data_IF_432435462902
#
_entry.id   IF_432435462902
#
_cell.length_a   1.000
_cell.length_b   1.000
_cell.length_c   1.000
_cell.angle_alpha   90.00
_cell.angle_beta   90.00
_cell.angle_gamma   90.00
#
_symmetry.space_group_name_H-M   'P 1'
#
loop_
_entity.id
_entity.type
_entity.pdbx_description
1 polymer ?
#
# COMPACT_ATOMS: atom_id res chain seq x y z
N UNK A 1 -25.67 2.83 4.78
CA UNK A 1 -23.87 3.42 4.13
C UNK A 1 -24.15 3.64 2.53
N UNK A 2 -23.56 4.42 2.23
CA UNK A 2 -22.96 4.72 1.22
C UNK A 2 -21.87 4.03 0.68
N UNK A 3 -22.03 3.01 -0.83
CA UNK A 3 -20.95 2.09 -0.73
C UNK A 3 -19.90 3.13 -1.71
N UNK A 4 -18.90 3.30 -1.26
CA UNK A 4 -17.89 3.76 -1.96
C UNK A 4 -18.03 2.99 -3.36
N UNK A 5 -18.07 3.51 -4.46
CA UNK A 5 -17.51 3.06 -5.70
C UNK A 5 -15.89 2.73 -6.32
N UNK A 6 -15.34 1.92 -5.27
CA UNK A 6 -13.63 1.86 -6.11
C UNK A 6 -13.73 1.50 -7.67
N UNK A 7 -13.12 2.11 -8.16
CA UNK A 7 -13.00 2.42 -9.91
C UNK A 7 -11.56 2.01 -10.13
N UNK A 8 -10.58 1.92 -9.32
CA UNK A 8 -9.13 1.88 -9.32
C UNK A 8 -9.03 0.29 -10.05
N UNK A 9 -8.59 -0.10 -10.93
CA UNK A 9 -7.52 -1.57 -11.21
C UNK A 9 -6.46 -1.89 -9.69
N UNK A 10 -6.80 -3.16 -9.23
CA UNK A 10 -6.26 -4.14 -8.36
C UNK A 10 -5.08 -4.85 -8.91
N UNK A 11 -3.95 -4.80 -8.95
CA UNK A 11 -3.16 -5.53 -9.09
C UNK A 11 -2.43 -6.18 -8.18
N UNK A 12 -2.95 -7.77 -7.52
CA UNK A 12 -2.85 -8.12 -6.27
C UNK A 12 -2.23 -9.44 -6.00
N UNK A 13 -0.48 -9.32 -6.30
CA UNK A 13 0.45 -10.19 -5.77
C UNK A 13 0.41 -11.17 -7.57
N UNK A 14 0.02 -10.16 -8.72
CA UNK A 14 -0.21 -11.06 -9.95
C UNK A 14 1.74 -12.38 -10.55
N UNK A 15 2.22 -11.79 -10.00
CA UNK A 15 3.70 -12.53 -10.39
C UNK A 15 4.03 -12.85 -8.61
N UNK A 16 3.83 -13.04 -7.89
CA UNK A 16 4.24 -13.37 -6.29
C UNK A 16 3.31 -13.83 -5.58
N UNK A 17 1.87 -14.58 -6.14
CA UNK A 17 1.14 -14.95 -4.99
C UNK A 17 1.57 -16.08 -4.10
N UNK A 18 2.44 -16.83 -4.98
CA UNK A 18 2.74 -18.14 -3.58
C UNK A 18 3.76 -18.05 -3.26
N UNK A 19 4.51 -17.03 -3.67
CA UNK A 19 5.86 -16.43 -2.48
C UNK A 19 5.03 -15.73 -1.58
N UNK A 20 3.70 -15.29 -1.38
CA UNK A 20 3.32 -13.99 -0.36
C UNK A 20 2.34 -15.00 0.36
N UNK A 21 2.30 -15.79 0.20
CA UNK A 21 1.00 -17.15 1.05
C UNK A 21 2.08 -17.15 2.53
N UNK A 22 3.75 -16.61 2.97
CA UNK A 22 4.42 -17.06 4.06
C UNK A 22 4.93 -15.63 4.31
N UNK A 23 5.72 -15.46 5.48
CA UNK A 23 6.33 -14.45 5.61
C UNK A 23 7.17 -13.55 4.79
N UNK A 24 7.21 -11.79 5.35
CA UNK A 24 8.11 -11.15 4.39
C UNK A 24 7.33 -9.81 4.70
N UNK A 25 8.33 -9.44 3.62
CA UNK A 25 8.05 -7.51 3.53
C UNK A 25 7.38 -7.46 1.99
N UNK A 26 6.29 -6.61 2.14
CA UNK A 26 5.63 -5.99 0.94
C UNK A 26 5.51 -4.79 0.76
N UNK A 27 5.21 -4.55 -0.36
CA UNK A 27 4.63 -3.03 -1.03
C UNK A 27 3.29 -3.10 -1.83
N UNK A 28 3.12 -1.33 -1.23
CA UNK A 28 1.52 -1.20 -1.98
C UNK A 28 1.85 0.05 -2.80
N UNK A 29 1.98 0.01 -4.05
CA UNK A 29 2.20 0.82 -4.93
C UNK A 29 1.41 1.42 -5.61
N UNK A 30 1.45 2.76 -6.36
CA UNK A 30 0.26 3.49 -6.87
C UNK A 30 1.61 3.84 -8.13
N UNK A 31 0.22 3.41 -9.18
CA UNK A 31 0.44 3.23 -10.48
C UNK A 31 -0.25 4.68 -11.51
N UNK A 32 0.10 5.82 -12.20
CA UNK A 32 -0.92 6.07 -13.15
C UNK A 32 0.07 7.22 -14.09
N UNK A 33 -0.56 7.02 -15.25
CA UNK A 33 0.63 7.50 -16.40
C UNK A 33 2.00 6.97 -16.45
N UNK A 34 2.39 5.78 -16.40
CA UNK A 34 3.50 5.33 -16.70
C UNK A 34 4.65 5.24 -15.45
N UNK A 35 4.03 6.52 -14.60
CA UNK A 35 4.86 7.07 -12.89
C UNK A 35 4.17 5.91 -11.68
N UNK A 36 5.78 5.64 -10.64
CA UNK A 36 4.99 5.34 -9.89
C UNK A 36 5.61 5.42 -8.72
N UNK A 37 4.68 5.39 -7.40
CA UNK A 37 4.97 5.55 -5.59
C UNK A 37 4.62 4.84 -5.27
N UNK A 38 6.10 4.78 -4.49
CA UNK A 38 5.17 3.67 -3.21
C UNK A 38 4.35 4.27 -1.88
N UNK A 39 3.10 3.48 -1.74
CA UNK A 39 2.50 4.35 -1.21
C UNK A 39 2.46 3.88 0.35
N UNK A 40 2.62 2.15 0.17
CA UNK A 40 2.49 1.41 1.93
C UNK A 40 3.99 0.72 1.84
N UNK A 41 4.41 0.62 2.77
CA UNK A 41 5.54 -0.95 3.10
C UNK A 41 5.03 -1.37 4.51
N UNK A 42 5.06 -2.86 4.77
CA UNK A 42 4.65 -3.42 5.80
C UNK A 42 5.12 -4.76 5.87
N UNK A 43 5.44 -5.25 6.92
CA UNK A 43 5.82 -6.65 7.37
C UNK A 43 4.69 -7.46 7.73
N UNK A 44 5.21 -8.87 7.43
CA UNK A 44 3.89 -10.58 7.85
C UNK A 44 4.58 -11.01 7.86
N UNK A 45 3.49 -12.17 8.93
CA UNK A 45 3.88 -13.63 9.15
C UNK A 45 2.86 -13.92 7.68
N UNK A 46 2.19 -13.72 7.25
CA UNK A 46 0.70 -13.73 6.78
C UNK A 46 0.15 -12.66 5.46
N UNK A 47 1.11 -12.33 4.36
CA UNK A 47 1.57 -11.37 3.77
C UNK A 47 -0.01 -11.38 2.71
N UNK A 48 -0.24 -11.87 2.55
CA UNK A 48 -1.57 -12.01 2.15
C UNK A 48 -3.00 -11.49 2.71
N UNK A 49 -2.58 -11.95 3.68
CA UNK A 49 -3.61 -12.11 4.46
C UNK A 49 -4.07 -10.19 5.06
N UNK A 50 -2.71 -9.73 5.40
CA UNK A 50 -2.88 -8.41 5.63
C UNK A 50 -2.80 -7.63 4.69
N UNK A 51 -2.58 -7.97 3.27
CA UNK A 51 -2.72 -7.02 1.97
C UNK A 51 -4.44 -6.95 1.92
N UNK A 52 -5.06 -8.26 2.01
CA UNK A 52 -6.06 -8.35 1.74
C UNK A 52 -6.99 -7.63 3.00
N UNK A 53 -6.71 -7.63 3.55
CA UNK A 53 -7.31 -6.51 5.11
C UNK A 53 -6.96 -5.03 4.81
N UNK A 54 -5.57 -4.75 4.47
CA UNK A 54 -5.38 -3.06 3.87
C UNK A 54 -6.69 -2.94 2.46
N UNK A 55 -6.85 -3.78 1.94
CA UNK A 55 -7.70 -3.55 0.44
C UNK A 55 -9.10 -3.30 1.36
N UNK A 56 -9.35 -4.26 1.74
CA UNK A 56 -10.86 -4.14 2.61
C UNK A 56 -11.19 -2.58 3.65
N UNK A 57 -9.95 -2.52 4.34
CA UNK A 57 -10.44 -1.26 5.03
C UNK A 57 -10.02 0.30 3.87
N UNK A 58 -9.41 0.07 3.01
CA UNK A 58 -9.27 0.85 1.63
C UNK A 58 -10.85 0.88 0.77
N UNK A 59 -11.31 -0.16 0.76
CA UNK A 59 -12.81 -0.39 0.11
C UNK A 59 -13.87 0.23 1.45
N UNK A 60 -13.61 0.23 2.14
CA UNK A 60 -14.80 1.02 3.23
C UNK A 60 -14.06 2.29 3.51
N UNK A 61 -13.08 3.23 3.68
CA UNK A 61 -12.61 4.26 3.76
C UNK A 61 -11.27 4.58 2.54
N UNK A 62 -11.63 5.62 1.34
CA UNK A 62 -11.06 6.02 0.61
C UNK A 62 -9.41 6.26 1.32
N UNK A 63 -9.79 7.18 2.21
CA UNK A 63 -8.74 7.90 3.36
C UNK A 63 -7.81 7.11 3.64
N UNK A 64 -7.98 5.80 3.84
CA UNK A 64 -7.11 4.95 4.72
C UNK A 64 -5.87 4.89 3.67
N UNK A 65 -5.85 5.13 2.41
CA UNK A 65 -4.67 5.72 1.73
C UNK A 65 -4.17 6.72 1.25
N UNK A 66 -4.97 7.68 1.30
CA UNK A 66 -5.19 9.26 0.72
C UNK A 66 -5.82 9.38 -0.31
N UNK A 67 -6.78 8.64 -0.54
CA UNK A 67 -8.20 8.83 -1.60
C UNK A 67 -8.87 9.48 -1.09
N UNK A 68 -9.54 10.37 -2.45
CA UNK A 68 -10.49 10.51 -2.07
C UNK A 68 -11.66 10.14 -2.80
N UNK A 69 -13.20 10.50 -2.46
CA UNK A 69 -14.37 10.03 -3.27
C UNK A 69 -13.85 10.10 -4.85
N UNK A 70 -13.15 10.94 -5.48
CA UNK A 70 -13.03 11.37 -6.66
C UNK A 70 -11.97 10.13 -7.44
N UNK A 71 -11.03 10.64 -6.53
CA UNK A 71 -9.30 9.72 -7.58
C UNK A 71 -9.70 8.31 -6.92
N UNK A 72 -10.14 7.51 -5.51
CA UNK A 72 -10.74 6.55 -5.99
C UNK A 72 -11.42 5.55 -7.01
N UNK A 73 -12.35 6.77 -7.71
CA UNK A 73 -13.16 6.35 -8.82
C UNK A 73 -12.24 6.61 -10.28
N UNK A 74 -10.84 6.89 -10.43
CA UNK A 74 -10.03 6.70 -11.48
C UNK A 74 -9.51 5.06 -11.75
N UNK A 75 -10.40 5.09 -13.04
CA UNK A 75 -10.10 3.51 -13.39
C UNK A 75 -8.59 3.75 -14.60
N UNK A 76 -7.93 5.04 -14.22
CA UNK A 76 -5.99 4.68 -15.07
C UNK A 76 -5.36 4.39 -14.22
N UNK A 77 -5.50 4.72 -12.85
CA UNK A 77 -4.88 4.54 -11.34
C UNK A 77 -5.16 2.84 -10.99
N UNK A 78 -4.01 2.40 -11.16
CA UNK A 78 -3.79 1.11 -10.53
C UNK A 78 -3.18 0.75 -9.26
N UNK A 79 -3.45 0.14 -8.13
CA UNK A 79 -2.96 0.26 -7.01
C UNK A 79 -2.49 -1.56 -7.07
N UNK A 80 -0.97 -1.60 -6.93
CA UNK A 80 -0.43 -2.41 -6.71
C UNK A 80 0.21 -3.01 -5.98
N UNK A 81 -0.10 -4.48 -5.43
CA UNK A 81 0.54 -5.61 -4.15
C UNK A 81 1.76 -6.24 -4.66
N UNK A 82 2.68 -6.11 -3.80
CA UNK A 82 4.00 -7.30 -4.44
C UNK A 82 4.25 -7.00 -3.19
N UNK A 83 5.07 -8.59 -2.93
CA UNK A 83 6.35 -9.12 -2.09
C UNK A 83 7.42 -8.74 -2.61
N UNK A 84 8.39 -7.69 -2.08
CA UNK A 84 9.64 -7.71 -1.60
C UNK A 84 10.33 -8.69 -1.62
N UNK A 85 10.46 -8.78 -0.36
CA UNK A 85 11.48 -9.89 0.14
C UNK A 85 10.82 -10.81 1.01
N UNK A 86 11.27 -12.09 0.93
CA UNK A 86 10.83 -13.31 2.10
C UNK A 86 11.81 -12.85 3.25
N UNK A 87 11.14 -12.85 4.72
CA UNK A 87 11.89 -12.93 6.15
C UNK A 87 11.04 -14.00 6.79
N UNK A 88 11.53 -14.52 7.41
CA UNK A 88 10.67 -15.67 8.43
C UNK A 88 11.09 -15.15 9.92
N UNK A 89 12.45 -14.77 10.16
CA UNK A 89 12.72 -13.59 11.50
C UNK A 89 12.44 -12.50 11.40
N UNK A 90 11.06 -12.51 12.41
CA UNK A 90 10.80 -11.35 13.05
C UNK A 90 11.48 -10.23 13.17
N UNK A 91 12.98 -10.59 13.86
CA UNK A 91 13.18 -9.23 13.95
C UNK A 91 13.91 -8.69 13.20
N UNK A 92 14.73 -9.86 11.72
CA UNK A 92 15.12 -8.85 10.62
C UNK A 92 14.23 -8.33 9.57
N UNK A 93 13.06 -8.97 9.65
CA UNK A 93 12.06 -8.88 8.62
C UNK A 93 11.40 -7.48 9.48
N UNK A 94 11.54 -6.96 10.62
CA UNK A 94 10.98 -5.71 11.18
C UNK A 94 12.09 -4.41 10.77
N UNK A 95 13.57 -4.88 10.91
CA UNK A 95 14.39 -3.96 10.90
C UNK A 95 14.50 -3.84 8.93
N UNK A 96 14.42 -4.88 8.36
CA UNK A 96 14.35 -4.73 6.73
C UNK A 96 13.16 -3.60 6.74
N UNK A 97 12.16 -3.91 7.04
CA UNK A 97 11.07 -3.05 6.40
C UNK A 97 11.68 -1.27 7.21
N UNK A 98 11.74 -1.09 8.36
CA UNK A 98 12.20 0.14 8.93
C UNK A 98 12.95 0.73 7.72
N UNK A 99 14.27 0.03 7.34
CA UNK A 99 15.41 0.29 6.36
C UNK A 99 14.94 0.64 5.09
N UNK A 100 13.63 0.06 4.57
CA UNK A 100 12.86 0.36 3.30
C UNK A 100 11.58 1.79 3.40
N UNK A 101 11.45 1.88 4.74
CA UNK A 101 10.44 2.87 4.99
C UNK A 101 11.29 4.17 4.71
N UNK A 102 12.39 4.25 5.17
CA UNK A 102 13.68 5.17 5.46
C UNK A 102 13.97 5.63 4.17
N UNK A 103 14.15 4.42 3.62
CA UNK A 103 14.94 4.51 1.59
C UNK A 103 13.98 5.23 0.68
N UNK A 104 12.73 4.07 1.14
CA UNK A 104 11.74 4.60 -0.01
C UNK A 104 10.71 5.84 0.20
N UNK A 105 10.20 6.44 1.26
CA UNK A 105 9.39 7.30 1.55
C UNK A 105 8.19 7.22 1.34
N UNK A 106 7.79 5.97 1.83
CA UNK A 106 6.16 5.65 0.92
C UNK A 106 5.44 6.98 1.72
N UNK A 107 4.24 7.46 0.57
CA UNK A 107 3.49 8.15 0.63
C UNK A 107 2.72 8.58 2.21
N UNK A 108 2.45 7.08 1.88
CA UNK A 108 1.26 7.12 3.26
C UNK A 108 1.83 7.00 4.90
N UNK A 109 2.80 6.73 4.96
CA UNK A 109 3.82 6.51 6.16
C UNK A 109 4.69 7.69 6.28
N UNK A 110 4.59 7.96 7.85
CA UNK A 110 5.36 8.97 8.54
C UNK A 110 6.84 8.77 8.36
N UNK A 111 7.48 7.71 7.99
CA UNK A 111 9.00 7.29 7.99
C UNK A 111 9.45 6.79 9.41
N UNK A 112 8.46 6.96 10.29
CA UNK A 112 8.64 6.12 11.59
C UNK A 112 8.20 4.66 11.16
N UNK A 113 9.10 4.01 11.75
CA UNK A 113 8.54 2.11 11.34
C UNK A 113 7.21 2.44 10.36
N UNK A 114 6.09 1.52 10.58
CA UNK A 114 5.00 1.60 9.72
C UNK A 114 3.63 2.36 10.11
N UNK A 115 3.98 3.28 10.93
CA UNK A 115 3.26 4.42 11.29
C UNK A 115 2.61 5.57 10.05
N UNK A 116 1.64 5.54 10.01
CA UNK A 116 0.61 6.48 8.58
C UNK A 116 0.74 8.20 9.00
N UNK A 117 0.42 8.62 8.16
CA UNK A 117 0.35 10.19 8.06
C UNK A 117 -0.67 10.10 8.95
N UNK A 118 -1.20 11.64 9.30
CA UNK A 118 -2.40 12.12 9.33
C UNK A 118 -3.37 11.72 8.04
N UNK A 119 -5.37 11.69 7.98
CA UNK A 119 -6.02 11.77 6.72
C UNK A 119 -5.30 13.07 5.98
N UNK A 120 -5.40 13.42 6.36
CA UNK A 120 -4.91 15.29 5.44
C UNK A 120 -3.88 15.44 4.78
N UNK A 121 -2.47 14.44 5.48
CA UNK A 121 -1.13 14.73 4.79
C UNK A 121 -1.31 13.76 3.82
N UNK A 122 -2.12 12.22 3.76
CA UNK A 122 -2.19 11.37 2.94
C UNK A 122 -2.45 11.60 1.89
N UNK A 123 -3.72 12.30 1.81
CA UNK A 123 -4.55 13.16 0.87
C UNK A 123 -4.37 14.10 0.29
N UNK A 124 -3.34 14.86 0.75
CA UNK A 124 -2.57 15.72 -0.05
C UNK A 124 -1.51 15.06 -0.90
N UNK A 125 -0.59 14.51 -0.21
CA UNK A 125 0.59 14.00 -0.71
C UNK A 125 -0.08 13.05 -2.25
N UNK A 126 -1.19 11.78 -1.95
CA UNK A 126 -1.58 11.09 -2.86
C UNK A 126 -2.68 12.12 -4.40
N UNK A 127 -3.12 12.98 -3.75
CA UNK A 127 -3.44 13.85 -4.61
C UNK A 127 -2.21 14.33 -5.83
N UNK A 128 -1.63 14.77 -4.91
CA UNK A 128 -0.47 15.49 -5.72
C UNK A 128 0.71 14.60 -6.84
N UNK A 129 0.50 13.90 -6.32
CA UNK A 129 1.02 12.44 -7.26
C UNK A 129 0.07 12.02 -8.39
N UNK A 130 -1.03 11.93 -8.28
CA UNK A 130 -2.08 11.62 -9.62
C UNK A 130 -2.59 12.74 -10.01
N UNK A 131 -2.48 14.13 -10.28
CA UNK A 131 -2.40 14.98 -10.73
C UNK A 131 -1.12 15.52 -11.65
#
# INVERSE_FOLDING_TARGET
MKKTNMNIRIDFFQSDLIQAIGAGIYEISIYKNNQSKVLYIGESVFVLVRCASHLYELNKKPEYFGFTEETIGDSSVTLKFRLLEKEDKKDLRKKRETELIKDKKPLSQSGISDYQKSVEDKILELTSFLN
#
